data_IF_135858002257
#
_entry.id   IF_135858002257
#
_cell.length_a   1.000
_cell.length_b   1.000
_cell.length_c   1.000
_cell.angle_alpha   90.00
_cell.angle_beta   90.00
_cell.angle_gamma   90.00
#
_symmetry.space_group_name_H-M   'P 1'
#
loop_
_entity.id
_entity.type
_entity.pdbx_description
1 polymer ?
#
# COMPACT_ATOMS: atom_id res chain seq x y z
N UNK A 1 -2.06 6.54 17.50
CA UNK A 1 -2.58 8.67 16.94
C UNK A 1 -1.22 9.23 16.64
N UNK A 2 -1.20 9.37 15.29
CA UNK A 2 0.02 10.14 15.37
C UNK A 2 -0.50 11.67 15.47
N UNK A 3 -0.08 12.75 16.71
CA UNK A 3 -0.44 13.97 17.16
C UNK A 3 0.90 14.69 16.59
N UNK A 4 0.51 15.89 15.79
CA UNK A 4 1.25 16.93 15.18
C UNK A 4 0.45 18.27 16.32
N UNK A 5 1.60 18.97 16.32
CA UNK A 5 1.09 20.28 17.32
C UNK A 5 1.65 21.40 15.94
N UNK A 6 0.59 22.41 15.78
CA UNK A 6 0.59 23.74 15.10
C UNK A 6 -0.07 24.37 15.52
N UNK A 7 0.28 25.10 16.23
CA UNK A 7 -0.66 26.45 17.20
C UNK A 7 -1.69 25.95 18.13
N UNK A 8 -1.20 25.23 19.18
CA UNK A 8 -2.16 24.62 19.69
C UNK A 8 -3.50 23.48 20.09
N UNK A 9 -3.76 23.35 18.29
CA UNK A 9 -4.85 22.29 18.06
C UNK A 9 -4.38 21.50 17.54
N UNK A 10 -4.47 19.94 18.23
CA UNK A 10 -3.89 19.09 17.93
C UNK A 10 -5.17 17.93 16.98
N UNK A 11 -4.43 18.28 15.66
CA UNK A 11 -4.99 17.65 14.45
C UNK A 11 -4.95 15.68 14.66
N UNK A 12 -5.96 15.26 14.46
CA UNK A 12 -5.56 13.81 14.09
C UNK A 12 -5.51 13.40 13.02
N UNK A 13 -4.22 13.56 12.28
CA UNK A 13 -3.94 13.09 10.89
C UNK A 13 -3.57 11.40 10.76
N UNK A 14 -4.80 11.48 9.32
CA UNK A 14 -4.59 10.01 9.06
C UNK A 14 -3.42 9.19 8.64
N UNK A 15 -2.74 8.20 9.23
CA UNK A 15 -1.83 7.56 8.89
C UNK A 15 -2.04 7.17 7.62
N UNK A 16 -0.45 7.41 6.85
CA UNK A 16 -0.07 6.77 5.07
C UNK A 16 0.51 5.50 5.59
N UNK A 17 -0.16 4.01 5.24
CA UNK A 17 0.37 3.04 5.50
C UNK A 17 1.01 2.33 4.06
N UNK A 18 2.21 1.56 4.02
CA UNK A 18 2.60 1.23 2.65
C UNK A 18 2.97 -0.32 3.38
N UNK A 19 2.31 -1.54 2.98
CA UNK A 19 2.50 -2.66 2.61
C UNK A 19 2.73 -3.29 1.35
N UNK A 20 4.01 -4.18 1.49
CA UNK A 20 4.47 -5.03 -0.10
C UNK A 20 4.97 -6.15 0.30
N UNK A 21 4.70 -7.09 -0.68
CA UNK A 21 5.44 -8.43 -0.35
C UNK A 21 7.03 -8.54 -1.33
N UNK A 22 7.91 -9.19 -0.85
CA UNK A 22 9.05 -8.86 -1.48
C UNK A 22 9.65 -9.96 -1.01
N UNK A 23 10.89 -10.27 -1.97
CA UNK A 23 11.61 -11.79 -1.78
C UNK A 23 12.72 -11.26 -1.08
N UNK A 24 13.74 -12.26 -0.45
CA UNK A 24 15.01 -12.28 0.25
C UNK A 24 15.77 -10.94 -0.47
N UNK A 25 15.90 -11.20 -1.52
CA UNK A 25 16.81 -10.44 -2.38
C UNK A 25 15.70 -9.34 -3.06
N UNK A 26 15.12 -8.87 -2.43
CA UNK A 26 14.57 -6.96 -2.28
C UNK A 26 13.78 -7.36 -3.84
N UNK A 27 13.17 -8.06 -4.86
CA UNK A 27 12.32 -8.28 -5.73
C UNK A 27 11.15 -8.34 -4.98
N UNK A 28 10.05 -7.20 -6.09
CA UNK A 28 8.83 -7.06 -5.84
C UNK A 28 7.86 -7.36 -7.05
N UNK A 29 8.17 -7.92 -7.66
CA UNK A 29 7.27 -8.55 -8.60
C UNK A 29 5.99 -9.41 -8.59
N UNK A 30 5.09 -9.03 -8.55
CA UNK A 30 3.61 -9.89 -7.43
C UNK A 30 3.83 -11.43 -8.34
N UNK A 31 4.69 -11.88 -9.52
CA UNK A 31 4.14 -13.06 -10.07
C UNK A 31 5.61 -13.87 -9.26
N UNK A 32 6.52 -13.22 -9.06
CA UNK A 32 7.36 -14.02 -7.76
C UNK A 32 6.77 -14.16 -6.63
N UNK A 33 5.84 -13.95 -6.06
CA UNK A 33 5.03 -14.13 -4.62
C UNK A 33 4.47 -15.33 -4.82
N UNK A 34 4.64 -16.15 -3.51
CA UNK A 34 3.88 -17.20 -2.97
C UNK A 34 2.62 -16.63 -2.68
N UNK A 35 1.44 -17.31 -3.30
CA UNK A 35 -0.31 -17.11 -2.55
C UNK A 35 -0.40 -17.96 -1.46
N UNK A 36 -0.87 -17.36 -0.32
CA UNK A 36 -1.22 -18.73 0.82
C UNK A 36 -2.37 -17.83 1.07
N UNK A 37 -3.39 -18.69 2.03
CA UNK A 37 -4.61 -18.17 2.63
C UNK A 37 -4.44 -16.89 3.60
N UNK A 38 -3.26 -17.24 4.71
CA UNK A 38 -2.34 -16.59 5.78
C UNK A 38 -2.15 -14.98 5.23
N UNK A 39 -1.44 -15.25 4.15
CA UNK A 39 -0.76 -13.91 3.49
C UNK A 39 -2.12 -13.14 3.12
N UNK A 40 -2.76 -13.89 2.60
CA UNK A 40 -4.00 -12.97 1.46
C UNK A 40 -5.08 -12.57 2.91
N UNK A 41 -5.21 -13.22 4.12
CA UNK A 41 -6.06 -13.26 5.68
C UNK A 41 -5.54 -11.33 5.85
N UNK A 42 -4.23 -11.72 6.07
CA UNK A 42 -3.36 -10.41 6.62
C UNK A 42 -3.22 -8.96 5.54
N UNK A 43 -3.33 -9.27 4.01
CA UNK A 43 -3.80 -8.46 3.47
C UNK A 43 -5.16 -7.68 3.61
N UNK A 44 -6.00 -8.54 3.22
CA UNK A 44 -7.20 -7.78 4.23
C UNK A 44 -7.40 -6.92 5.50
N UNK A 45 -6.60 -7.98 6.19
CA UNK A 45 -7.09 -7.26 7.70
C UNK A 45 -6.05 -5.74 7.86
N UNK A 46 -4.97 -5.70 6.77
CA UNK A 46 -4.32 -4.88 6.54
C UNK A 46 -4.94 -3.20 5.18
N UNK A 47 -5.68 -3.65 5.08
CA UNK A 47 -6.95 -2.99 4.11
C UNK A 47 -7.84 -2.52 4.94
N UNK A 48 -8.57 -3.28 5.95
CA UNK A 48 -9.51 -2.92 7.15
C UNK A 48 -9.19 -2.03 7.69
N UNK A 49 -7.70 -1.76 7.91
CA UNK A 49 -6.78 -0.58 8.95
C UNK A 49 -7.19 0.98 8.16
N UNK A 50 -7.51 1.06 7.19
CA UNK A 50 -7.52 2.50 6.00
C UNK A 50 -8.59 2.35 5.63
N UNK A 51 -9.33 3.69 5.36
CA UNK A 51 -10.80 3.98 4.62
C UNK A 51 -10.68 4.55 3.37
N UNK A 52 -9.32 4.62 2.71
CA UNK A 52 -8.92 5.10 1.47
C UNK A 52 -8.01 3.97 1.33
N UNK A 53 -7.50 3.39 -0.14
CA UNK A 53 -6.83 3.37 -1.03
C UNK A 53 -5.76 4.39 -2.05
N UNK A 54 -5.24 4.52 -2.10
CA UNK A 54 -3.86 5.11 -2.99
C UNK A 54 -3.26 4.88 -3.38
N UNK A 55 -3.29 4.68 -5.16
CA UNK A 55 -2.82 3.95 -5.86
C UNK A 55 -2.21 5.04 -7.39
N UNK A 56 -0.94 4.71 -7.85
CA UNK A 56 -0.69 5.30 -9.19
C UNK A 56 -1.26 4.50 -10.44
N UNK A 57 -1.38 4.60 -11.35
CA UNK A 57 -2.42 4.18 -12.50
C UNK A 57 -2.01 3.11 -13.17
N UNK A 58 -0.99 2.43 -13.23
CA UNK A 58 0.06 0.81 -13.32
C UNK A 58 -1.08 -0.26 -12.23
N UNK A 59 -0.76 0.47 -10.63
CA UNK A 59 -1.72 -0.27 -10.16
C UNK A 59 -2.88 -0.19 -9.92
N UNK A 60 -3.62 0.71 -10.00
CA UNK A 60 -5.27 0.79 -10.02
C UNK A 60 -5.50 -0.29 -11.26
N UNK A 61 -5.01 0.14 -12.36
CA UNK A 61 -5.19 -0.57 -13.58
C UNK A 61 -5.35 -2.23 -13.28
N UNK A 62 -4.13 -2.69 -12.96
CA UNK A 62 -3.66 -4.07 -12.27
C UNK A 62 -5.12 -4.55 -10.90
N UNK A 63 -4.94 -3.95 -10.42
CA UNK A 63 -6.45 -4.01 -9.31
C UNK A 63 -7.10 -4.43 -9.70
N UNK A 64 -7.48 -3.42 -10.36
CA UNK A 64 -8.97 -3.14 -11.37
C UNK A 64 -9.65 -4.36 -11.90
N UNK A 65 -8.29 -4.91 -13.00
CA UNK A 65 -8.56 -6.28 -13.75
C UNK A 65 -8.19 -7.25 -12.88
N UNK A 66 -7.64 -7.61 -11.76
CA UNK A 66 -7.99 -8.63 -11.05
C UNK A 66 -8.96 -9.05 -10.02
N UNK A 67 -9.54 -7.71 -9.22
CA UNK A 67 -10.57 -7.93 -8.07
C UNK A 67 -11.68 -7.14 -8.60
N UNK A 68 -12.31 -6.33 -9.60
CA UNK A 68 -13.86 -5.88 -9.78
C UNK A 68 -14.51 -7.06 -10.11
N UNK A 69 -15.60 -6.95 -9.43
CA UNK A 69 -16.60 -8.05 -9.72
C UNK A 69 -17.14 -7.88 -11.50
N UNK A 70 -17.13 -7.13 -11.68
CA UNK A 70 -17.28 -7.33 -13.19
C UNK A 70 -16.67 -7.47 -14.47
N UNK A 71 -15.01 -7.53 -13.54
CA UNK A 71 -14.29 -8.59 -14.76
C UNK A 71 -14.36 -9.61 -14.98
N UNK A 72 -14.52 -10.36 -15.94
CA UNK A 72 -14.83 -12.05 -16.05
C UNK A 72 -13.06 -12.38 -15.52
N UNK A 73 -13.18 -12.87 -14.26
CA UNK A 73 -11.97 -13.92 -13.88
C UNK A 73 -12.02 -15.08 -13.90
N UNK A 74 -11.30 -15.96 -14.24
CA UNK A 74 -11.19 -17.68 -13.79
C UNK A 74 -11.84 -17.78 -11.99
N UNK A 75 -12.28 -18.65 -11.86
CA UNK A 75 -12.92 -18.57 -10.40
C UNK A 75 -11.75 -18.38 -9.19
N UNK A 76 -11.53 -17.87 -8.08
CA UNK A 76 -10.93 -17.28 -7.29
C UNK A 76 -11.38 -18.74 -6.09
N UNK A 77 -10.23 -19.23 -5.21
CA UNK A 77 -10.60 -19.47 -4.27
C UNK A 77 -10.63 -18.85 -3.06
N UNK A 78 -12.11 -19.67 -2.59
CA UNK A 78 -12.78 -18.74 -1.07
C UNK A 78 -12.13 -17.92 -0.65
N UNK A 79 -11.10 -18.46 0.06
CA UNK A 79 -9.88 -17.54 1.02
C UNK A 79 -10.10 -16.41 0.75
N UNK A 80 -9.44 -16.33 -0.89
CA UNK A 80 -9.55 -14.63 -1.46
C UNK A 80 -10.29 -13.54 -1.50
N UNK A 81 -11.94 -14.41 -1.21
CA UNK A 81 -13.46 -13.64 -1.15
C UNK A 81 -12.70 -12.10 -0.15
N UNK A 82 -12.82 -12.56 1.05
CA UNK A 82 -12.23 -11.16 1.57
C UNK A 82 -11.54 -9.82 1.45
N UNK A 83 -10.41 -10.54 0.80
CA UNK A 83 -9.50 -9.08 0.03
C UNK A 83 -10.38 -8.91 -0.81
N UNK A 84 -10.83 -9.35 -1.52
CA UNK A 84 -11.77 -9.05 -2.80
C UNK A 84 -12.62 -8.23 -2.78
N UNK A 85 -13.56 -8.35 -1.72
CA UNK A 85 -15.06 -7.38 -0.98
C UNK A 85 -14.58 -6.38 -0.40
N UNK A 86 -13.04 -6.58 0.25
CA UNK A 86 -12.36 -5.08 1.28
C UNK A 86 -11.69 -4.06 0.19
N UNK A 87 -11.11 -4.60 -0.80
CA UNK A 87 -10.69 -3.43 -1.77
C UNK A 87 -11.47 -3.37 -2.87
N UNK A 88 -12.77 -4.20 -3.09
CA UNK A 88 -13.65 -3.71 -4.02
C UNK A 88 -14.87 -1.97 -3.60
N UNK A 89 -14.95 -2.54 -2.24
CA UNK A 89 -15.71 -1.50 -1.80
C UNK A 89 -14.95 -0.05 -0.78
N UNK A 90 -13.94 -0.06 -0.68
CA UNK A 90 -12.83 0.70 -0.57
C UNK A 90 -12.75 2.44 -1.28
N UNK A 91 -12.71 3.35 -0.84
CA UNK A 91 -12.49 4.33 -1.66
C UNK A 91 -11.39 4.58 -2.14
N UNK A 92 -11.03 4.71 -3.34
CA UNK A 92 -9.62 4.97 -4.09
C UNK A 92 -9.62 5.97 -5.06
N UNK A 93 -7.99 6.39 -4.30
CA UNK A 93 -7.30 7.89 -5.00
C UNK A 93 -6.38 7.26 -5.76
N UNK A 94 -6.15 7.88 -7.06
CA UNK A 94 -5.27 7.67 -8.27
C UNK A 94 -4.65 8.35 -8.44
N UNK A 95 -3.27 8.48 -8.73
CA UNK A 95 -2.31 9.71 -8.78
C UNK A 95 -2.03 9.37 -10.41
N UNK A 96 -2.29 9.83 -11.19
CA UNK A 96 -2.18 9.93 -12.59
C UNK A 96 -2.13 11.15 -13.44
N UNK A 97 -1.49 11.66 -14.26
CA UNK A 97 -1.28 12.31 -15.17
C UNK A 97 -1.95 11.95 -16.57
N UNK A 98 -1.92 10.97 -17.07
CA UNK A 98 -2.77 10.07 -18.08
C UNK A 98 -4.00 9.62 -18.12
N UNK A 99 -4.24 9.44 -17.27
CA UNK A 99 -6.12 8.61 -17.31
C UNK A 99 -6.68 9.81 -17.26
N UNK A 100 -7.68 9.58 -17.64
CA UNK A 100 -8.93 10.63 -18.43
C UNK A 100 -9.79 10.42 -17.32
N UNK A 101 -10.50 9.53 -16.99
CA UNK A 101 -11.04 8.96 -15.94
C UNK A 101 -11.01 7.67 -14.97
N UNK A 102 -11.41 7.40 -14.11
CA UNK A 102 -11.57 6.22 -12.95
C UNK A 102 -13.17 5.91 -12.92
N UNK A 103 -13.02 4.62 -12.46
CA UNK A 103 -14.58 4.35 -12.09
C UNK A 103 -14.73 3.84 -10.75
N UNK A 104 -14.18 2.94 -10.40
CA UNK A 104 -14.46 1.36 -9.44
C UNK A 104 -14.15 2.40 -7.80
N UNK A 105 -15.15 3.17 -7.47
CA UNK A 105 -15.09 3.61 -6.28
C UNK A 105 -14.14 4.75 -6.29
N UNK A 106 -13.18 5.06 -7.71
CA UNK A 106 -12.36 6.04 -7.81
C UNK A 106 -12.17 7.43 -8.04
N UNK A 107 -11.63 8.03 -7.53
CA UNK A 107 -11.03 9.60 -7.72
C UNK A 107 -9.70 9.97 -8.18
N UNK A 108 -9.31 10.78 -9.52
CA UNK A 108 -8.46 11.31 -9.97
C UNK A 108 -7.59 11.91 -8.99
N UNK A 109 -5.70 11.65 -8.78
CA UNK A 109 -5.74 12.76 -8.04
C UNK A 109 -4.49 13.36 -9.34
N UNK A 110 -5.00 14.92 -9.40
CA UNK A 110 -3.61 15.66 -10.13
C UNK A 110 -2.68 16.49 -9.82
N UNK A 111 -2.28 17.09 -10.07
CA UNK A 111 -0.99 18.15 -9.56
C UNK A 111 -0.25 17.59 -8.88
N UNK A 112 0.13 18.98 -7.89
CA UNK A 112 1.39 18.42 -6.76
C UNK A 112 0.82 16.93 -5.64
N UNK A 113 1.89 16.25 -6.04
CA UNK A 113 1.45 15.02 -5.13
C UNK A 113 1.93 15.10 -3.81
N UNK A 114 2.54 15.99 -3.25
CA UNK A 114 2.91 16.47 -1.72
C UNK A 114 1.89 17.04 -1.05
N UNK A 115 1.31 18.15 -2.11
CA UNK A 115 -0.03 18.63 -1.71
C UNK A 115 -1.25 18.28 -1.49
N UNK A 116 -1.70 16.92 -2.47
CA UNK A 116 -3.01 16.24 -2.47
C UNK A 116 -2.23 14.90 -1.56
N UNK A 117 -1.54 14.81 -1.23
CA UNK A 117 -1.34 13.28 -0.11
C UNK A 117 -1.30 13.95 1.13
N UNK A 118 -0.76 15.14 1.32
CA UNK A 118 -1.04 16.05 2.84
C UNK A 118 -2.42 16.39 2.97
N UNK A 119 -3.10 16.79 2.32
CA UNK A 119 -4.75 17.02 2.44
C UNK A 119 -5.74 16.20 2.62
N UNK A 120 -5.61 15.00 2.04
CA UNK A 120 -6.27 13.58 2.39
C UNK A 120 -5.61 13.21 3.74
N UNK A 121 -4.63 13.44 4.08
CA UNK A 121 -4.07 13.29 5.34
C UNK A 121 -4.55 13.50 6.22
N UNK A 122 -5.42 15.22 5.82
CA UNK A 122 -5.63 15.82 7.21
C UNK A 122 -7.68 15.47 7.35
N UNK A 123 -7.81 15.15 6.44
CA UNK A 123 -9.03 14.63 6.52
C UNK A 123 -9.66 13.40 7.61
N UNK A 124 -10.71 13.71 8.08
CA UNK A 124 -11.06 12.62 8.80
C UNK A 124 -10.87 10.96 8.79
N UNK A 125 -10.65 10.24 9.81
CA UNK A 125 -11.01 8.61 9.19
C UNK A 125 -9.56 7.64 9.70
N UNK A 126 -9.63 6.74 9.41
CA UNK A 126 -8.79 5.28 9.78
C UNK A 126 -7.53 5.76 9.46
N UNK A 127 -7.20 5.77 8.19
CA UNK A 127 -5.71 6.09 7.64
C UNK A 127 -5.96 6.12 5.80
N UNK A 128 -5.00 5.97 5.23
CA UNK A 128 -5.00 5.56 4.04
C UNK A 128 -4.02 4.34 3.87
N UNK A 129 -4.08 3.76 2.91
CA UNK A 129 -3.04 2.89 2.23
C UNK A 129 -2.59 2.92 1.05
N UNK A 130 -1.60 2.63 1.28
CA UNK A 130 -0.66 2.91 -0.84
C UNK A 130 -0.29 1.61 -1.11
N UNK A 131 -0.79 1.59 -2.14
CA UNK A 131 0.33 0.35 -3.06
C UNK A 131 0.66 0.63 -4.06
N UNK A 132 1.85 -0.59 -4.56
CA UNK A 132 2.26 -0.80 -5.77
C UNK A 132 3.92 -0.61 -5.29
N UNK A 133 5.06 0.38 -6.86
CA UNK A 133 6.43 0.52 -6.26
C UNK A 133 6.82 1.70 -6.55
N UNK A 134 6.01 2.57 -7.74
CA UNK A 134 6.60 3.81 -8.18
C UNK A 134 5.94 5.06 -7.00
N UNK A 135 4.49 5.31 -7.10
CA UNK A 135 4.05 5.84 -6.02
C UNK A 135 5.01 6.14 -4.54
N UNK A 136 4.68 4.30 -3.60
CA UNK A 136 5.25 4.56 -2.44
C UNK A 136 6.95 5.07 -2.96
N UNK A 137 7.17 5.55 -3.68
CA UNK A 137 8.88 5.61 -3.70
C UNK A 137 9.26 7.18 -3.58
N UNK A 138 8.41 7.43 -4.40
CA UNK A 138 7.62 9.33 -4.75
C UNK A 138 7.51 9.76 -3.40
N UNK A 139 6.79 9.18 -2.48
CA UNK A 139 6.05 9.42 -1.47
C UNK A 139 6.48 9.51 0.12
N UNK A 140 8.22 8.39 -0.37
CA UNK A 140 9.04 8.14 0.59
C UNK A 140 10.26 9.40 0.82
N UNK A 141 10.23 9.63 -0.84
CA UNK A 141 10.92 11.38 -0.74
C UNK A 141 10.57 12.14 -0.21
N UNK A 142 9.20 11.97 -0.24
CA UNK A 142 8.61 13.22 0.04
C UNK A 142 8.28 13.24 2.10
N UNK A 143 8.40 12.21 2.88
CA UNK A 143 8.48 11.85 4.07
C UNK A 143 7.22 11.59 4.42
N UNK A 144 5.94 11.43 3.61
CA UNK A 144 4.85 10.85 3.78
C UNK A 144 4.03 9.68 4.17
N UNK A 145 4.92 8.74 4.54
CA UNK A 145 4.59 7.23 4.53
C UNK A 145 5.14 7.46 5.91
N UNK A 146 3.86 6.95 6.86
CA UNK A 146 3.94 6.96 8.59
C UNK A 146 4.39 5.52 8.85
N UNK A 147 4.03 4.49 8.36
CA UNK A 147 4.29 2.98 8.36
C UNK A 147 4.42 2.48 7.31
N UNK A 148 5.64 1.46 7.40
CA UNK A 148 6.11 0.74 6.39
C UNK A 148 5.96 -0.66 6.58
N UNK A 149 5.47 -1.74 6.21
CA UNK A 149 5.58 -3.04 6.27
C UNK A 149 5.90 -3.71 4.90
N UNK A 150 7.07 -4.89 5.13
CA UNK A 150 7.48 -5.55 4.50
C UNK A 150 6.73 -7.21 4.59
N UNK A 151 6.63 -7.13 3.44
CA UNK A 151 5.84 -8.86 3.92
C UNK A 151 7.47 -9.70 3.11
N UNK A 152 8.12 -10.22 3.55
CA UNK A 152 9.30 -10.83 3.60
C UNK A 152 9.35 -12.86 2.85
N UNK A 153 9.21 -12.46 1.67
CA UNK A 153 8.98 -13.98 0.92
C UNK A 153 10.28 -14.86 1.47
N UNK A 154 9.87 -16.28 1.34
CA UNK A 154 11.20 -16.57 1.56
C UNK A 154 11.76 -17.56 0.48
N UNK A 155 12.04 -16.62 -0.62
CA UNK A 155 12.68 -16.95 -2.08
C UNK A 155 13.66 -15.92 -2.17
N UNK A 156 14.49 -16.34 -3.10
CA UNK A 156 15.49 -15.41 -4.18
C UNK A 156 14.90 -15.86 -5.39
N UNK A 157 14.74 -14.49 -6.27
CA UNK A 157 14.47 -14.50 -7.64
C UNK A 157 15.55 -14.31 -8.22
N UNK A 158 16.61 -13.34 -8.21
CA UNK A 158 17.86 -13.08 -8.99
C UNK A 158 17.47 -12.13 -9.89
N UNK A 159 16.16 -11.22 -10.19
CA UNK A 159 15.91 -10.53 -11.45
C UNK A 159 14.36 -9.75 -10.92
N UNK A 160 14.01 -9.10 -11.80
CA UNK A 160 12.99 -8.31 -11.21
C UNK A 160 12.98 -7.19 -10.48
N UNK A 161 11.75 -6.71 -10.87
CA UNK A 161 11.76 -4.38 -9.77
C UNK A 161 12.39 -4.64 -8.42
N UNK A 162 13.51 -4.04 -7.82
CA UNK A 162 14.13 -4.16 -6.76
C UNK A 162 13.34 -2.75 -5.88
N UNK A 163 12.91 -3.37 -4.84
CA UNK A 163 11.87 -2.70 -4.14
C UNK A 163 12.47 -0.74 -3.33
N UNK A 164 12.13 0.44 -3.69
CA UNK A 164 13.01 1.92 -3.61
C UNK A 164 14.57 1.41 -4.06
N UNK A 165 14.85 0.99 -5.20
CA UNK A 165 15.24 1.21 -5.95
C UNK A 165 15.45 2.97 -7.12
N UNK A 166 16.64 3.45 -6.75
CA UNK A 166 16.56 5.02 -6.82
C UNK A 166 16.13 5.72 -6.02
N UNK A 167 15.75 5.45 -4.60
CA UNK A 167 15.56 6.25 -3.26
C UNK A 167 17.29 7.00 -3.13
N UNK A 168 16.36 8.59 -3.20
CA UNK A 168 18.02 9.64 -3.16
C UNK A 168 18.37 9.81 -2.16
N UNK A 169 17.16 9.60 -0.68
CA UNK A 169 17.89 9.94 0.54
C UNK A 169 17.62 8.83 1.47
N UNK A 170 18.31 8.75 2.55
CA UNK A 170 17.85 7.58 3.61
C UNK A 170 16.99 7.76 3.94
N UNK A 171 16.16 6.48 4.65
CA UNK A 171 14.95 6.74 5.79
C UNK A 171 15.62 5.62 6.98
N UNK A 172 15.96 6.24 7.83
CA UNK A 172 16.12 5.21 8.78
C UNK A 172 14.67 4.67 9.17
N UNK A 173 14.75 3.50 9.86
CA UNK A 173 13.51 2.99 9.97
C UNK A 173 12.97 2.23 11.66
N UNK A 174 12.27 2.33 12.59
CA UNK A 174 12.42 1.16 13.92
C UNK A 174 11.60 0.38 13.86
N UNK A 175 11.87 -0.63 13.95
CA UNK A 175 11.05 -2.08 13.98
C UNK A 175 9.69 -2.12 14.55
N UNK A 176 8.64 -2.13 15.10
CA UNK A 176 7.60 -1.85 15.50
C UNK A 176 6.75 -3.35 16.03
N UNK A 177 6.50 -3.80 14.85
CA UNK A 177 6.41 -5.38 14.80
C UNK A 177 6.68 -6.42 14.29
N UNK A 178 6.52 -7.36 14.47
CA UNK A 178 7.04 -8.72 13.42
C UNK A 178 5.66 -9.90 13.61
N UNK A 179 5.24 -11.18 12.22
CA UNK A 179 4.08 -11.29 12.41
C UNK A 179 5.11 -12.52 11.26
N UNK A 180 5.31 -13.83 11.81
CA UNK A 180 5.88 -14.74 11.12
C UNK A 180 4.59 -16.01 10.21
N UNK A 181 4.77 -16.18 9.11
CA UNK A 181 3.30 -17.13 8.69
C UNK A 181 4.10 -18.75 8.75
N UNK A 182 3.01 -19.62 8.58
CA UNK A 182 3.21 -20.85 8.27
C UNK A 182 3.97 -21.18 6.94
N UNK A 183 3.91 -20.14 6.12
CA UNK A 183 5.02 -20.35 4.79
C UNK A 183 6.21 -19.86 4.73
N UNK A 184 6.43 -19.28 6.10
CA UNK A 184 8.06 -18.76 6.09
C UNK A 184 8.11 -17.53 5.81
N UNK A 185 7.06 -16.71 5.12
CA UNK A 185 7.36 -15.33 4.98
C UNK A 185 7.18 -14.47 6.91
N UNK A 186 7.77 -13.18 6.44
CA UNK A 186 7.61 -12.28 7.45
C UNK A 186 7.51 -11.30 7.15
N UNK A 187 5.85 -11.20 7.79
CA UNK A 187 5.96 -9.06 8.19
C UNK A 187 6.38 -8.17 8.79
N UNK A 188 6.80 -7.65 8.39
CA UNK A 188 8.04 -6.56 9.09
C UNK A 188 7.46 -5.35 9.22
N UNK A 189 6.88 -4.58 10.59
CA UNK A 189 6.41 -3.66 10.88
C UNK A 189 7.56 -2.62 10.73
N UNK A 190 6.98 -1.44 10.34
CA UNK A 190 8.52 -0.12 11.11
C UNK A 190 7.56 1.37 10.63
N UNK A 191 8.43 1.90 11.57
CA UNK A 191 7.66 3.52 11.55
C UNK A 191 9.49 4.43 11.05
N UNK A 192 9.00 5.61 10.26
CA UNK A 192 9.95 6.41 10.57
C UNK A 192 11.11 6.67 11.85
N UNK A 193 12.24 6.75 11.65
CA UNK A 193 12.74 7.22 13.04
C UNK A 193 12.30 8.88 12.94
N UNK A 194 12.34 10.03 13.56
CA UNK A 194 11.78 10.77 13.63
C UNK A 194 13.29 11.35 14.50
#
# INVERSE_FOLDING_TARGET
MLRHAIGGTFYVVRPLRYSINVTLDGCCDHRAMLADEDLHRHAAENLLRADALLFGRVTYEMMEAAWRPSTPTAARPDWMEPFARTIDAAKKYVVSSTLDRVDWNAELVRGDLGKAVQQLKREPGKGLFVGGVKLPLALAELGLIDEYEFVVQPRLVGRGPTLFAGLSKRVDLRLVSRLEFGSGAVAMRYEPRR
#
